data_IF_133735560347
#
_entry.id   IF_133735560347
#
_cell.length_a   1.000
_cell.length_b   1.000
_cell.length_c   1.000
_cell.angle_alpha   90.00
_cell.angle_beta   90.00
_cell.angle_gamma   90.00
#
_symmetry.space_group_name_H-M   'P 1'
#
loop_
_entity.id
_entity.type
_entity.pdbx_description
1 polymer ?
#
# COMPACT_ATOMS: atom_id res chain seq x y z
N UNK A 1 3.72 -0.17 -16.33
CA UNK A 1 3.00 0.09 -17.27
C UNK A 1 2.31 1.43 -17.18
N UNK A 2 2.27 2.23 -17.80
CA UNK A 2 2.01 3.97 -17.53
C UNK A 2 0.83 3.94 -17.50
N UNK A 3 0.14 4.64 -16.57
CA UNK A 3 -1.34 4.54 -16.40
C UNK A 3 -1.77 6.42 -16.20
N UNK A 4 -1.51 6.81 -17.14
CA UNK A 4 -1.85 8.03 -18.02
C UNK A 4 -3.44 8.04 -18.01
N UNK A 5 -4.32 9.15 -17.86
CA UNK A 5 -5.90 10.01 -18.27
C UNK A 5 -6.86 9.20 -19.15
N UNK A 6 -6.40 8.34 -19.80
CA UNK A 6 -6.92 7.58 -20.43
C UNK A 6 -7.62 5.89 -19.50
N UNK A 7 -7.49 5.94 -18.75
CA UNK A 7 -6.99 4.60 -17.96
C UNK A 7 -7.63 4.70 -16.82
N UNK A 8 -8.47 5.58 -16.71
CA UNK A 8 -9.65 5.64 -15.52
C UNK A 8 -11.21 4.30 -16.07
N UNK A 9 -10.87 4.75 -17.19
CA UNK A 9 -11.79 3.49 -17.63
C UNK A 9 -11.74 2.36 -17.85
N UNK A 10 -10.22 1.86 -17.70
CA UNK A 10 -9.88 0.66 -17.72
C UNK A 10 -9.66 0.07 -16.38
N UNK A 11 -9.60 0.78 -15.55
CA UNK A 11 -9.42 0.45 -14.06
C UNK A 11 -11.24 -0.14 -13.44
N UNK A 12 -12.22 0.97 -14.24
CA UNK A 12 -13.31 0.50 -14.21
C UNK A 12 -13.68 -0.64 -14.48
N UNK A 13 -13.10 -0.93 -15.93
CA UNK A 13 -13.73 -1.95 -16.87
C UNK A 13 -13.47 -3.52 -15.84
N UNK A 14 -11.95 -3.59 -15.13
CA UNK A 14 -11.27 -4.37 -14.68
C UNK A 14 -11.49 -4.65 -13.47
N UNK A 15 -12.23 -3.64 -12.05
CA UNK A 15 -13.25 -3.31 -11.02
C UNK A 15 -14.60 -3.86 -11.49
N UNK A 16 -14.77 -3.41 -12.46
CA UNK A 16 -16.45 -3.97 -12.65
C UNK A 16 -16.32 -5.69 -12.87
N UNK A 17 -15.24 -6.39 -13.96
CA UNK A 17 -15.31 -7.06 -14.20
C UNK A 17 -15.18 -8.27 -12.93
N UNK A 18 -13.95 -7.96 -12.38
CA UNK A 18 -13.65 -8.58 -10.82
C UNK A 18 -14.91 -8.83 -9.93
N UNK A 19 -15.74 -7.68 -9.86
CA UNK A 19 -17.27 -7.71 -9.28
C UNK A 19 -18.22 -8.42 -9.46
N UNK A 20 -18.35 -8.43 -11.00
CA UNK A 20 -19.46 -9.56 -11.98
C UNK A 20 -19.24 -10.72 -10.86
N UNK A 21 -17.51 -11.40 -11.37
CA UNK A 21 -17.72 -12.24 -11.23
C UNK A 21 -17.40 -12.69 -9.65
N UNK A 22 -17.18 -12.09 -8.91
CA UNK A 22 -17.56 -12.03 -7.47
C UNK A 22 -19.26 -12.22 -7.03
N UNK A 23 -20.04 -11.05 -7.72
CA UNK A 23 -21.06 -11.04 -7.70
C UNK A 23 -22.10 -12.85 -8.24
N UNK A 24 -21.64 -13.21 -9.31
CA UNK A 24 -22.24 -14.43 -10.05
C UNK A 24 -21.39 -15.56 -8.73
N UNK A 25 -20.14 -15.89 -7.98
CA UNK A 25 -20.00 -16.44 -7.54
C UNK A 25 -21.05 -16.49 -6.38
N UNK A 26 -21.52 -15.86 -5.86
CA UNK A 26 -21.86 -15.24 -4.56
C UNK A 26 -23.15 -15.57 -4.70
N UNK A 27 -23.75 -15.82 -5.91
CA UNK A 27 -25.30 -16.23 -6.20
C UNK A 27 -25.15 -17.94 -6.12
N UNK A 28 -23.77 -18.38 -6.36
CA UNK A 28 -23.80 -20.00 -6.35
C UNK A 28 -23.55 -20.49 -4.97
N UNK A 29 -22.95 -19.45 -4.05
CA UNK A 29 -22.56 -20.13 -3.10
C UNK A 29 -23.04 -19.09 -1.89
N UNK A 30 -23.68 -19.65 -0.71
CA UNK A 30 -24.30 -19.03 0.57
C UNK A 30 -23.55 -17.87 0.44
N UNK A 31 -24.11 -16.82 1.40
CA UNK A 31 -23.60 -15.61 1.51
C UNK A 31 -22.60 -15.21 2.35
N UNK A 32 -21.60 -16.32 3.09
CA UNK A 32 -21.03 -15.75 3.97
C UNK A 32 -19.61 -16.02 3.55
N UNK A 33 -19.18 -15.58 2.07
CA UNK A 33 -18.06 -15.38 1.96
C UNK A 33 -17.58 -14.05 1.76
N UNK A 34 -16.29 -13.86 2.34
CA UNK A 34 -15.94 -12.67 2.12
C UNK A 34 -14.76 -12.65 1.36
N UNK A 35 -14.53 -11.95 0.32
CA UNK A 35 -14.16 -10.83 -0.52
C UNK A 35 -12.66 -10.03 -0.05
N UNK A 36 -11.83 -10.22 -0.90
CA UNK A 36 -10.72 -9.46 -0.12
C UNK A 36 -10.08 -9.09 -1.50
N UNK A 37 -10.15 -7.48 -1.66
CA UNK A 37 -9.57 -6.85 -3.16
C UNK A 37 -8.11 -6.06 -2.23
N UNK A 38 -7.06 -6.72 -3.12
CA UNK A 38 -5.91 -6.02 -2.39
C UNK A 38 -5.44 -4.85 -3.80
N UNK A 39 -5.13 -3.14 -3.43
CA UNK A 39 -4.55 -2.29 -4.21
C UNK A 39 -3.10 -2.54 -3.19
N UNK A 40 -2.13 -3.00 -4.13
CA UNK A 40 -0.74 -2.65 -3.95
C UNK A 40 -0.31 -1.07 -4.31
N UNK A 41 0.40 -0.53 -3.50
CA UNK A 41 0.95 0.99 -3.54
C UNK A 41 -0.13 1.75 -3.84
N UNK A 42 -1.32 1.49 -3.36
CA UNK A 42 -2.80 2.65 -3.27
C UNK A 42 -2.23 3.96 -3.40
N UNK A 43 -1.11 4.71 -3.26
CA UNK A 43 -0.37 5.88 -3.39
C UNK A 43 0.07 6.39 -4.31
N UNK A 44 0.42 5.32 -4.99
CA UNK A 44 1.14 5.97 -6.20
C UNK A 44 0.23 6.11 -7.68
N UNK A 45 -1.32 5.90 -6.98
CA UNK A 45 -1.89 6.80 -8.66
C UNK A 45 -2.94 8.19 -7.30
N UNK A 46 -3.50 8.64 -8.16
CA UNK A 46 -4.62 9.50 -7.82
C UNK A 46 -5.70 8.77 -7.72
N UNK A 47 -6.14 8.28 -6.51
CA UNK A 47 -7.15 7.43 -6.14
C UNK A 47 -8.07 7.83 -6.45
N UNK A 48 -8.66 9.10 -5.68
CA UNK A 48 -9.54 10.12 -5.68
C UNK A 48 -10.20 10.48 -7.64
N UNK A 49 -9.32 10.14 -8.36
CA UNK A 49 -9.83 9.88 -9.93
C UNK A 49 -9.75 8.73 -10.35
N UNK A 50 -8.93 8.02 -9.64
CA UNK A 50 -9.41 6.56 -10.14
C UNK A 50 -10.59 6.18 -9.78
N UNK A 51 -10.81 6.31 -8.50
CA UNK A 51 -12.42 5.77 -8.00
C UNK A 51 -13.11 6.74 -8.35
N UNK A 52 -13.24 8.29 -8.87
CA UNK A 52 -13.54 8.95 -9.21
C UNK A 52 -15.37 9.08 -9.04
N UNK A 53 -15.81 8.54 -9.19
CA UNK A 53 -17.96 9.01 -8.90
C UNK A 53 -18.47 7.79 -8.18
N UNK A 54 -17.30 6.86 -8.03
CA UNK A 54 -17.58 5.29 -6.58
C UNK A 54 -16.44 5.82 -5.90
N UNK A 55 -16.21 7.19 -5.36
CA UNK A 55 -15.34 7.54 -4.15
C UNK A 55 -16.57 6.97 -3.11
N UNK A 56 -17.67 6.99 -3.27
CA UNK A 56 -18.50 7.13 -2.27
C UNK A 56 -18.91 5.70 -1.43
N UNK A 57 -18.98 4.92 -2.99
CA UNK A 57 -18.90 3.44 -2.46
C UNK A 57 -18.01 2.51 -1.75
N UNK A 58 -16.79 3.06 -1.46
CA UNK A 58 -15.65 2.86 -1.09
C UNK A 58 -15.95 2.93 0.51
N UNK A 59 -16.90 3.96 0.61
CA UNK A 59 -17.16 4.17 2.32
C UNK A 59 -18.05 3.15 2.94
N UNK A 60 -17.78 2.55 4.12
CA UNK A 60 -18.74 1.32 4.95
C UNK A 60 -20.09 1.67 4.76
N UNK A 61 -20.33 2.73 4.88
CA UNK A 61 -21.73 3.38 5.25
C UNK A 61 -22.80 3.49 3.91
N UNK A 62 -21.93 3.22 2.99
CA UNK A 62 -22.61 3.10 1.22
C UNK A 62 -22.34 1.78 0.72
N UNK A 63 -21.79 1.14 1.24
CA UNK A 63 -21.60 -0.59 0.86
C UNK A 63 -23.24 -1.18 0.54
N UNK A 64 -23.01 -1.77 -0.07
CA UNK A 64 -24.41 -2.54 -1.10
C UNK A 64 -25.40 -1.98 -1.43
N UNK A 65 -26.44 -2.62 -2.10
CA UNK A 65 -27.55 -2.22 -2.66
C UNK A 65 -28.44 -0.88 -2.45
N UNK A 66 -28.45 -0.36 -1.37
CA UNK A 66 -28.55 0.90 -1.08
C UNK A 66 -27.61 2.44 -0.97
N UNK A 67 -26.30 1.74 -1.16
CA UNK A 67 -25.50 3.29 -1.43
C UNK A 67 -25.35 2.41 -3.09
N UNK A 68 -26.13 2.42 -4.21
CA UNK A 68 -26.05 2.44 -5.64
C UNK A 68 -25.59 3.92 -6.02
N UNK A 69 -24.03 3.87 -6.81
CA UNK A 69 -23.88 5.12 -7.52
C UNK A 69 -24.39 4.97 -8.89
N UNK A 70 -24.86 6.21 -9.94
CA UNK A 70 -24.98 6.04 -11.02
C UNK A 70 -23.75 6.81 -11.48
N UNK A 71 -23.16 5.88 -12.83
CA UNK A 71 -21.82 6.17 -13.05
C UNK A 71 -22.34 6.64 -14.47
N UNK A 72 -21.31 7.93 -14.96
CA UNK A 72 -21.48 8.26 -16.53
C UNK A 72 -21.70 7.61 -17.67
N UNK A 73 -21.29 6.23 -17.65
CA UNK A 73 -21.49 5.05 -18.62
C UNK A 73 -22.62 4.05 -18.16
N UNK A 74 -23.13 4.50 -17.03
CA UNK A 74 -24.64 3.73 -17.23
C UNK A 74 -25.30 3.49 -17.72
N UNK A 75 -25.84 3.92 -19.07
CA UNK A 75 -26.41 4.21 -20.39
C UNK A 75 -25.83 3.35 -21.18
N UNK A 76 -24.82 2.90 -21.06
CA UNK A 76 -23.69 1.52 -21.97
C UNK A 76 -24.39 -0.14 -21.68
N UNK A 77 -24.46 -0.34 -20.37
CA UNK A 77 -25.13 -1.35 -19.49
C UNK A 77 -26.49 -1.50 -20.06
N UNK A 78 -26.78 -2.49 -21.38
CA UNK A 78 -27.71 -2.71 -22.05
C UNK A 78 -28.47 -4.07 -21.54
N UNK A 79 -27.68 -4.92 -20.95
CA UNK A 79 -27.64 -6.50 -20.31
C UNK A 79 -28.94 -5.83 -19.08
N UNK A 80 -30.56 -6.39 -19.27
CA UNK A 80 -30.90 -6.75 -17.97
C UNK A 80 -31.02 -7.67 -17.03
N UNK A 81 -29.96 -8.43 -17.22
CA UNK A 81 -29.38 -9.32 -16.16
C UNK A 81 -28.21 -8.62 -15.64
N UNK A 82 -28.03 -7.80 -16.19
CA UNK A 82 -26.65 -7.19 -15.35
C UNK A 82 -26.85 -6.92 -13.66
N UNK A 83 -26.01 -7.01 -12.61
CA UNK A 83 -26.00 -6.43 -11.42
C UNK A 83 -25.97 -4.91 -11.06
N UNK A 84 -25.07 -4.68 -12.09
CA UNK A 84 -24.69 -2.98 -12.17
C UNK A 84 -25.86 -2.05 -13.20
N UNK A 85 -27.05 -2.97 -13.76
CA UNK A 85 -27.92 -1.74 -14.52
C UNK A 85 -28.07 -0.51 -14.13
N UNK A 86 -28.41 -0.87 -13.46
CA UNK A 86 -29.54 0.40 -12.34
C UNK A 86 -28.48 1.32 -11.17
N UNK A 87 -27.42 0.71 -11.39
CA UNK A 87 -25.86 1.25 -10.79
C UNK A 87 -25.43 0.48 -10.18
N UNK A 88 -23.96 1.37 -9.77
CA UNK A 88 -22.89 0.47 -9.45
C UNK A 88 -23.05 0.52 -7.60
N UNK A 89 -22.55 -0.06 -7.61
CA UNK A 89 -22.26 -0.55 -5.93
C UNK A 89 -20.99 -1.63 -5.06
N UNK A 90 -20.68 -1.36 -4.19
CA UNK A 90 -19.32 -2.37 -3.69
C UNK A 90 -20.35 -3.43 -2.90
N UNK A 91 -20.57 -4.69 -2.56
CA UNK A 91 -21.06 -5.18 -1.70
C UNK A 91 -20.56 -5.31 -0.62
N UNK A 92 -21.53 -5.56 0.55
CA UNK A 92 -20.80 -5.34 2.05
C UNK A 92 -20.24 -6.10 2.11
N UNK A 93 -19.65 -7.75 1.98
CA UNK A 93 -18.84 -9.18 1.68
C UNK A 93 -17.62 -8.94 1.43
N UNK A 94 -17.24 -7.62 0.67
CA UNK A 94 -16.08 -7.10 -0.20
C UNK A 94 -15.51 -6.58 0.77
N UNK A 95 -13.74 -6.33 0.92
CA UNK A 95 -13.17 -5.99 1.65
C UNK A 95 -12.15 -5.64 0.70
N UNK A 96 -11.49 -3.91 0.57
CA UNK A 96 -10.68 -3.19 0.23
C UNK A 96 -9.47 -3.25 1.13
N UNK A 97 -7.94 -3.78 0.83
CA UNK A 97 -6.77 -3.01 1.46
C UNK A 97 -6.18 -3.03 0.72
N UNK A 98 -5.52 -1.64 0.92
CA UNK A 98 -4.47 -0.90 0.14
C UNK A 98 -3.19 -1.17 1.06
N UNK A 99 -2.69 -1.34 0.26
CA UNK A 99 -0.89 -0.92 0.99
C UNK A 99 -0.14 0.11 0.51
N UNK A 100 0.84 0.56 0.98
CA UNK A 100 1.20 2.33 0.82
C UNK A 100 2.89 2.29 1.30
N UNK A 101 3.65 2.79 0.66
CA UNK A 101 4.98 2.85 1.47
C UNK A 101 5.20 4.85 1.92
N UNK A 102 4.59 5.08 3.24
CA UNK A 102 4.69 6.14 3.32
C UNK A 102 5.95 7.51 3.14
N UNK A 103 7.38 6.62 2.78
CA UNK A 103 8.67 7.64 2.58
C UNK A 103 8.91 7.48 0.81
N UNK A 104 8.05 7.26 0.15
CA UNK A 104 8.22 6.86 -1.04
C UNK A 104 7.97 9.04 -1.57
N UNK A 105 8.55 9.77 -1.37
CA UNK A 105 8.51 11.21 -1.81
C UNK A 105 7.75 11.35 -3.09
N UNK A 106 8.24 10.45 -3.81
CA UNK A 106 7.83 10.91 -5.52
C UNK A 106 6.64 10.44 -5.92
N UNK A 107 5.62 9.54 -4.45
CA UNK A 107 3.98 9.82 -4.55
C UNK A 107 3.47 10.82 -3.95
N UNK A 108 2.26 10.83 -4.28
CA UNK A 108 1.26 12.24 -4.10
C UNK A 108 0.61 11.81 -2.51
N UNK A 109 1.02 12.45 -1.40
CA UNK A 109 0.04 12.15 -0.36
C UNK A 109 -1.41 12.03 -0.58
N UNK A 110 -2.21 10.87 -0.03
CA UNK A 110 -3.26 10.40 -0.09
C UNK A 110 -4.61 11.82 0.57
N UNK A 111 -5.33 11.75 -0.31
CA UNK A 111 -6.20 13.33 0.40
C UNK A 111 -6.72 12.92 1.46
N UNK A 112 -7.24 14.15 2.26
CA UNK A 112 -7.97 13.63 3.28
C UNK A 112 -9.43 12.61 3.16
N UNK A 113 -10.18 13.39 2.01
CA UNK A 113 -11.85 12.43 1.97
C UNK A 113 -10.96 10.82 1.68
N UNK A 114 -9.88 10.34 0.94
CA UNK A 114 -10.10 9.23 1.28
C UNK A 114 -8.89 8.51 2.23
N UNK A 115 -8.79 9.14 3.05
CA UNK A 115 -8.05 8.78 4.26
C UNK A 115 -8.75 8.35 5.37
N UNK A 116 -9.98 9.11 5.68
CA UNK A 116 -11.34 8.66 6.33
C UNK A 116 -11.98 7.64 6.04
N UNK A 117 -12.00 6.81 5.13
CA UNK A 117 -12.55 5.95 4.45
C UNK A 117 -11.75 4.60 5.02
N UNK A 118 -10.58 4.84 5.22
CA UNK A 118 -10.00 3.42 5.23
C UNK A 118 -9.21 3.52 6.77
N UNK A 119 -9.05 2.25 7.88
CA UNK A 119 -8.53 2.38 8.88
C UNK A 119 -7.09 1.98 8.52
N UNK A 120 -6.17 2.71 9.07
CA UNK A 120 -4.59 2.95 8.89
C UNK A 120 -4.38 1.87 10.41
N UNK A 121 -3.14 1.31 9.54
CA UNK A 121 -2.29 0.14 10.15
C UNK A 121 -0.94 0.55 10.16
N UNK A 122 0.03 0.93 10.61
CA UNK A 122 1.08 0.87 10.94
C UNK A 122 1.78 -0.48 10.79
N UNK A 123 2.43 -1.17 10.04
CA UNK A 123 3.60 -2.35 10.53
C UNK A 123 4.78 -2.20 10.65
N UNK A 124 5.25 -1.98 11.47
CA UNK A 124 6.70 -1.68 11.88
C UNK A 124 7.95 -2.36 11.11
N UNK A 125 9.12 -2.04 11.34
CA UNK A 125 10.26 -3.00 10.50
C UNK A 125 10.24 -4.48 12.17
N UNK A 126 10.19 -4.11 13.38
CA UNK A 126 10.15 -5.17 14.58
C UNK A 126 8.64 -6.03 14.05
N UNK A 127 7.62 -5.53 14.05
CA UNK A 127 6.57 -6.82 13.19
C UNK A 127 6.74 -7.30 12.52
N UNK A 128 7.17 -6.67 11.59
CA UNK A 128 7.61 -7.56 10.24
C UNK A 128 8.57 -8.29 10.81
N UNK A 129 10.05 -8.34 11.22
CA UNK A 129 10.76 -9.24 11.52
C UNK A 129 10.27 -10.44 12.50
N UNK A 130 9.20 -10.14 13.10
CA UNK A 130 8.80 -11.15 13.95
C UNK A 130 8.16 -11.94 12.53
N UNK A 131 7.20 -11.41 12.15
CA UNK A 131 6.43 -12.00 11.30
C UNK A 131 7.17 -13.03 10.26
N UNK A 132 8.34 -12.53 9.90
CA UNK A 132 9.21 -13.14 8.71
C UNK A 132 10.30 -14.08 9.38
N UNK A 133 10.37 -14.27 10.89
CA UNK A 133 11.29 -14.80 11.17
C UNK A 133 12.64 -14.49 11.49
N UNK A 134 12.75 -13.30 11.22
CA UNK A 134 14.36 -12.42 10.77
C UNK A 134 14.81 -11.99 12.14
N UNK A 135 16.33 -12.11 12.50
CA UNK A 135 16.65 -11.84 13.50
C UNK A 135 16.44 -10.29 13.60
N UNK A 136 15.84 -9.78 14.99
CA UNK A 136 16.10 -8.18 14.60
C UNK A 136 16.98 -7.63 15.03
N UNK A 137 18.11 -8.06 15.58
CA UNK A 137 19.30 -6.86 16.77
C UNK A 137 19.61 -6.41 15.74
N UNK A 138 20.38 -6.55 14.31
CA UNK A 138 21.01 -5.49 13.52
C UNK A 138 20.34 -4.99 12.98
N UNK A 139 19.17 -5.45 12.58
CA UNK A 139 17.85 -4.17 12.28
C UNK A 139 17.48 -3.09 13.16
N UNK A 140 16.87 -3.43 14.14
CA UNK A 140 16.95 -2.90 15.61
C UNK A 140 17.96 -2.00 15.84
N UNK A 141 19.37 -2.41 15.70
CA UNK A 141 20.60 -1.04 16.18
C UNK A 141 20.55 -0.24 14.93
N UNK A 142 20.28 -0.64 13.79
CA UNK A 142 20.62 0.53 12.34
C UNK A 142 19.48 1.08 12.21
N UNK A 143 18.16 0.93 12.73
CA UNK A 143 16.40 1.62 12.97
C UNK A 143 17.09 2.69 13.81
N UNK A 144 16.85 2.38 14.81
CA UNK A 144 17.35 3.50 16.19
C UNK A 144 18.14 4.47 16.04
N UNK A 145 19.62 3.96 15.09
CA UNK A 145 20.51 4.79 14.60
C UNK A 145 19.81 5.75 13.92
N UNK A 146 19.04 5.10 12.77
CA UNK A 146 18.11 5.99 11.66
C UNK A 146 17.41 7.14 12.86
N UNK A 147 16.69 6.66 13.38
CA UNK A 147 15.40 7.87 14.27
C UNK A 147 16.55 8.41 15.41
N UNK A 148 17.37 7.96 15.34
CA UNK A 148 18.39 9.44 16.12
C UNK A 148 18.93 10.64 14.87
N UNK A 149 19.01 10.86 13.55
CA UNK A 149 18.95 11.43 12.66
C UNK A 149 18.21 12.25 12.55
N UNK A 150 18.93 13.73 12.96
CA UNK A 150 17.14 14.71 12.77
C UNK A 150 16.27 15.23 11.20
N UNK A 151 15.10 15.12 11.71
CA UNK A 151 14.08 15.01 10.65
C UNK A 151 13.65 13.53 10.25
N UNK A 152 14.67 12.54 10.95
CA UNK A 152 14.35 10.92 10.64
C UNK A 152 13.15 10.73 11.33
N UNK A 153 11.98 9.23 11.20
CA UNK A 153 11.23 9.34 12.68
C UNK A 153 11.30 7.60 11.55
N UNK A 154 10.54 6.65 12.11
CA UNK A 154 9.91 5.59 11.98
C UNK A 154 9.88 4.78 10.16
N UNK A 155 9.03 6.05 9.74
CA UNK A 155 9.16 5.77 8.04
C UNK A 155 10.20 5.77 7.52
N UNK A 156 11.30 5.90 8.09
CA UNK A 156 12.70 6.00 7.24
C UNK A 156 13.59 4.73 7.77
N UNK A 157 12.87 4.18 8.66
CA UNK A 157 13.04 1.99 9.03
C UNK A 157 13.51 1.31 7.88
N UNK A 158 14.54 0.77 8.15
CA UNK A 158 14.58 -0.63 7.28
C UNK A 158 14.12 -1.84 7.72
N UNK A 159 13.47 -1.87 6.70
CA UNK A 159 12.26 -2.83 6.70
C UNK A 159 12.78 -4.44 6.37
N UNK A 160 11.74 -5.48 7.77
CA UNK A 160 13.00 -6.60 7.73
C UNK A 160 12.61 -7.73 6.67
N UNK A 161 12.33 -7.02 5.00
CA UNK A 161 12.45 -8.02 3.80
C UNK A 161 13.47 -7.82 3.59
N UNK A 162 14.74 -6.91 3.77
CA UNK A 162 16.18 -6.85 2.95
C UNK A 162 16.97 -7.80 4.21
N UNK A 163 16.83 -8.46 5.20
CA UNK A 163 17.43 -9.21 6.28
C UNK A 163 16.65 -10.59 5.72
N UNK A 164 15.95 -10.92 5.48
CA UNK A 164 15.66 -12.65 4.85
C UNK A 164 16.08 -12.93 4.52
N UNK A 165 16.69 -14.33 4.76
CA UNK A 165 17.61 -15.24 4.03
C UNK A 165 18.92 -14.73 3.93
N UNK A 166 19.48 -13.74 4.36
CA UNK A 166 20.58 -13.02 4.61
C UNK A 166 21.79 -13.93 5.38
N UNK A 167 22.89 -14.52 4.49
CA UNK A 167 24.07 -14.95 4.98
C UNK A 167 25.31 -14.38 5.31
N UNK A 168 25.60 -13.14 4.57
CA UNK A 168 26.54 -12.25 4.29
C UNK A 168 26.04 -11.01 4.52
N UNK A 169 25.92 -10.16 5.85
CA UNK A 169 25.77 -9.48 5.97
C UNK A 169 26.59 -7.69 5.49
N UNK A 170 27.72 -7.92 5.03
CA UNK A 170 28.94 -6.86 4.26
C UNK A 170 28.11 -7.13 3.04
N UNK A 171 28.10 -8.10 2.14
CA UNK A 171 27.35 -8.04 1.02
C UNK A 171 26.44 -7.52 0.78
N UNK A 172 25.02 -7.41 2.08
CA UNK A 172 23.95 -6.69 2.22
C UNK A 172 23.91 -5.66 2.34
N UNK A 173 24.99 -4.74 3.34
CA UNK A 173 25.34 -3.50 3.57
C UNK A 173 25.79 -2.65 1.60
N UNK A 174 26.46 -3.56 0.90
CA UNK A 174 26.96 -3.03 -0.18
C UNK A 174 25.95 -2.96 -1.25
N UNK A 175 25.30 -3.93 -1.29
CA UNK A 175 24.56 -3.67 -2.84
C UNK A 175 23.24 -3.53 -2.47
N UNK A 176 22.93 -3.14 -1.12
CA UNK A 176 21.40 -2.73 -0.80
C UNK A 176 21.27 -1.80 0.44
N UNK A 177 22.33 -1.83 1.76
CA UNK A 177 21.47 -1.18 2.51
C UNK A 177 22.36 0.65 2.03
N UNK A 178 23.10 0.60 1.87
CA UNK A 178 24.48 2.11 1.36
C UNK A 178 23.38 2.80 0.58
N UNK A 179 23.18 1.66 -0.23
CA UNK A 179 22.51 2.68 -1.45
C UNK A 179 21.15 4.31 -1.10
N UNK A 180 20.54 3.16 -0.60
CA UNK A 180 19.14 3.33 0.23
C UNK A 180 19.41 4.23 1.10
N UNK A 181 20.08 4.24 2.08
CA UNK A 181 20.71 5.16 3.12
C UNK A 181 21.01 6.44 2.44
N UNK A 182 22.11 6.35 1.42
CA UNK A 182 22.25 7.48 0.64
C UNK A 182 21.45 8.60 -0.14
N UNK A 183 20.64 8.00 -0.58
CA UNK A 183 19.33 8.12 -0.80
C UNK A 183 18.47 9.24 -0.11
N UNK A 184 18.18 8.58 1.45
CA UNK A 184 17.67 8.78 2.53
C UNK A 184 18.46 10.68 3.04
N UNK A 185 19.52 10.29 3.20
CA UNK A 185 20.46 11.35 3.72
C UNK A 185 21.16 12.24 2.48
N UNK A 186 20.48 12.34 1.16
CA UNK A 186 20.84 13.34 0.24
C UNK A 186 19.89 14.80 -0.12
N UNK A 187 20.82 15.63 -0.19
CA UNK A 187 21.08 17.32 0.73
C UNK A 187 21.34 17.31 2.03
N UNK A 188 21.74 16.41 2.72
CA UNK A 188 22.52 16.60 4.29
C UNK A 188 23.50 16.83 4.28
N UNK A 189 23.99 18.46 4.91
CA UNK A 189 25.56 18.78 5.14
C UNK A 189 26.51 17.53 5.07
N UNK A 190 26.12 16.68 6.56
CA UNK A 190 26.91 15.55 7.18
C UNK A 190 26.52 14.15 6.79
N UNK A 191 25.98 13.82 5.58
CA UNK A 191 25.55 12.73 4.68
C UNK A 191 26.97 12.04 4.67
N UNK A 192 27.82 11.98 4.35
CA UNK A 192 29.04 10.65 4.32
C UNK A 192 29.56 10.31 5.70
N UNK A 193 29.39 11.52 6.85
CA UNK A 193 29.76 11.01 8.00
C UNK A 193 29.01 10.34 9.02
N UNK A 194 27.48 10.61 8.53
CA UNK A 194 26.24 10.28 9.03
C UNK A 194 26.07 8.50 8.57
N UNK A 195 26.47 8.44 7.04
CA UNK A 195 26.47 6.99 6.54
C UNK A 195 27.73 6.15 7.30
N UNK A 196 28.31 6.52 7.44
CA UNK A 196 29.94 5.87 8.52
C UNK A 196 29.32 5.77 9.44
N UNK A 197 28.72 6.67 10.28
CA UNK A 197 28.33 6.06 11.53
C UNK A 197 27.36 5.48 11.47
N UNK A 198 25.93 5.31 10.71
CA UNK A 198 25.43 3.96 10.19
C UNK A 198 25.89 2.70 10.11
N UNK A 199 27.45 2.54 8.73
CA UNK A 199 27.97 1.32 8.79
C UNK A 199 28.74 0.77 10.49
N UNK A 200 28.82 2.43 10.89
CA UNK A 200 29.92 1.33 12.40
C UNK A 200 28.31 0.58 13.27
N UNK A 201 27.49 1.38 13.46
CA UNK A 201 26.89 0.94 14.37
C UNK A 201 26.15 -0.39 13.94
N UNK A 202 26.05 -0.16 12.57
CA UNK A 202 24.86 -1.91 11.91
C UNK A 202 26.36 -2.96 11.91
N UNK A 203 27.57 -2.75 11.92
CA UNK A 203 27.93 -3.69 12.29
C UNK A 203 29.19 -4.19 13.75
N UNK A 204 28.54 -2.90 14.42
CA UNK A 204 28.52 -3.21 15.75
C UNK A 204 28.39 -4.71 16.42
N UNK A 205 29.15 -5.20 16.74
CA UNK A 205 28.77 -6.94 17.51
C UNK A 205 29.09 -6.57 18.95
N UNK A 206 27.74 -7.02 19.95
CA UNK A 206 28.03 -6.68 20.96
C UNK A 206 28.74 -8.12 21.74
N UNK A 207 29.89 -7.76 22.17
CA UNK A 207 30.38 -8.35 23.17
C UNK A 207 30.00 -8.58 24.64
#
# INVERSE_FOLDING_TARGET
SVIGGANSTYYWAVLREVLLRMESYNSQLQNDKKYIFIIDEINRGEISKIFGELFFAIDPGYRGKKGKVQTQYQNLITDESDPFKDGFYIPENVYIIGTMNDIDRSVECMDFAMRRRFTFKEITAEESAKNMGVDPDRMTRLNNAISGIEGFNSSFHIGAAYFRGVTDYEELWELKLQGVLKEYLRGMPDAEETLNTLKKTYFKTEE
#
